data_IF_208872824486
#
_entry.id   IF_208872824486
#
_cell.length_a   1.000
_cell.length_b   1.000
_cell.length_c   1.000
_cell.angle_alpha   90.00
_cell.angle_beta   90.00
_cell.angle_gamma   90.00
#
_symmetry.space_group_name_H-M   'P 1'
#
loop_
_entity.id
_entity.type
_entity.pdbx_description
1 polymer ?
#
# COMPACT_ATOMS: atom_id res chain seq x y z
N UNK A 1 -4.14 -1.84 -36.84
CA UNK A 1 -3.44 -2.93 -36.05
C UNK A 1 -4.13 -3.75 -35.60
N UNK A 2 -3.31 -5.38 -35.38
CA UNK A 2 -3.67 -6.13 -35.14
C UNK A 2 -4.57 -5.88 -33.30
N UNK A 3 -5.39 -6.60 -32.97
CA UNK A 3 -5.93 -6.43 -32.12
C UNK A 3 -4.68 -7.59 -30.74
N UNK A 4 -4.74 -6.47 -29.60
CA UNK A 4 -3.71 -7.29 -28.77
C UNK A 4 -4.51 -7.68 -27.39
N UNK A 5 -4.65 -9.49 -27.31
CA UNK A 5 -4.84 -9.90 -25.91
C UNK A 5 -3.95 -10.29 -25.12
N UNK A 6 -3.80 -10.40 -23.29
CA UNK A 6 -2.98 -10.69 -22.69
C UNK A 6 -3.06 -11.68 -22.01
N UNK A 7 -2.26 -12.65 -21.93
CA UNK A 7 -2.76 -13.87 -21.34
C UNK A 7 -1.40 -14.36 -20.25
N UNK A 8 -2.00 -14.16 -19.03
CA UNK A 8 -1.21 -13.71 -17.81
C UNK A 8 -1.00 -15.21 -16.94
N UNK A 9 0.04 -15.96 -16.80
CA UNK A 9 0.11 -17.01 -16.61
C UNK A 9 0.38 -16.71 -14.82
N UNK A 10 -0.97 -17.02 -14.08
CA UNK A 10 -0.81 -17.09 -12.84
C UNK A 10 -0.94 -18.57 -11.80
N UNK A 11 -1.09 -19.45 -12.86
CA UNK A 11 -1.13 -20.82 -12.41
C UNK A 11 -0.18 -21.63 -11.06
N UNK A 12 0.56 -21.27 -10.81
CA UNK A 12 2.13 -21.70 -10.35
C UNK A 12 1.70 -22.12 -8.74
N UNK A 13 2.28 -22.90 -8.26
CA UNK A 13 2.29 -22.91 -6.81
C UNK A 13 2.88 -22.21 -5.78
N UNK A 14 3.44 -21.43 -6.06
CA UNK A 14 4.92 -20.96 -5.18
C UNK A 14 5.45 -21.09 -3.83
N UNK A 15 6.06 -22.80 -3.90
CA UNK A 15 5.93 -23.15 -2.84
C UNK A 15 7.18 -22.65 -2.54
N UNK A 16 8.29 -22.33 -2.80
CA UNK A 16 9.40 -21.43 -2.52
C UNK A 16 8.75 -20.19 -1.57
N UNK A 17 7.52 -19.48 -1.48
CA UNK A 17 7.27 -18.69 -0.94
C UNK A 17 7.06 -18.94 0.72
N UNK A 18 6.77 -20.20 1.01
CA UNK A 18 6.13 -20.54 1.95
C UNK A 18 5.30 -19.74 2.74
N UNK A 19 4.10 -19.61 1.93
CA UNK A 19 3.43 -18.75 2.24
C UNK A 19 1.68 -19.76 2.03
N UNK A 20 0.43 -19.44 2.87
CA UNK A 20 -0.66 -19.55 2.57
C UNK A 20 -1.77 -18.85 1.31
N UNK A 21 -0.84 -17.56 0.99
CA UNK A 21 -1.38 -16.58 -0.04
C UNK A 21 -0.71 -17.22 -1.08
N UNK A 22 -1.73 -17.10 -2.32
CA UNK A 22 -1.11 -17.65 -3.54
C UNK A 22 -0.06 -16.56 -3.86
N UNK A 23 1.03 -16.85 -4.63
CA UNK A 23 2.93 -16.11 -5.09
C UNK A 23 2.54 -15.02 -5.24
N UNK A 24 1.31 -14.92 -6.65
CA UNK A 24 0.78 -13.65 -7.21
C UNK A 24 0.55 -12.71 -6.15
N UNK A 25 -0.37 -12.99 -5.32
CA UNK A 25 -0.78 -12.18 -4.24
C UNK A 25 -0.20 -11.50 -3.71
N UNK A 26 0.92 -11.41 -3.53
CA UNK A 26 1.14 -10.92 -2.11
C UNK A 26 1.93 -9.54 -3.10
N UNK A 27 2.06 -8.42 -2.40
CA UNK A 27 1.98 -6.74 -2.67
C UNK A 27 3.41 -6.78 -2.56
N UNK A 28 3.68 -5.96 -3.72
CA UNK A 28 4.42 -4.64 -3.69
C UNK A 28 4.71 -3.44 -4.21
N UNK A 29 5.06 -2.05 -3.41
CA UNK A 29 4.29 -0.96 -3.46
C UNK A 29 3.01 -0.74 -3.03
N UNK A 30 2.29 -1.78 -2.64
CA UNK A 30 1.56 -1.74 -1.78
C UNK A 30 0.00 -2.42 -2.31
N UNK A 31 0.81 -2.72 -3.74
CA UNK A 31 -0.45 -3.74 -4.47
C UNK A 31 -0.12 -4.73 -4.91
N UNK A 32 -0.81 -6.19 -4.98
CA UNK A 32 -0.65 -7.06 -5.03
C UNK A 32 0.20 -7.28 -6.70
N UNK A 33 1.31 -8.67 -6.77
CA UNK A 33 2.12 -8.55 -8.17
C UNK A 33 1.27 -8.61 -9.32
N UNK A 34 0.33 -9.72 -9.25
CA UNK A 34 -0.55 -9.62 -10.15
C UNK A 34 -1.51 -8.36 -10.47
N UNK A 35 -1.66 -7.55 -9.71
CA UNK A 35 -2.23 -6.30 -10.35
C UNK A 35 -1.24 -5.59 -10.92
N UNK A 36 0.10 -5.40 -10.51
CA UNK A 36 0.84 -4.41 -11.44
C UNK A 36 0.57 -4.99 -13.15
N UNK A 37 1.31 -6.56 -12.93
CA UNK A 37 0.94 -7.10 -14.55
C UNK A 37 -0.27 -6.77 -15.24
N UNK A 38 -1.26 -6.98 -14.49
CA UNK A 38 -2.52 -6.55 -15.20
C UNK A 38 -2.72 -5.02 -15.43
N UNK A 39 -2.01 -4.12 -14.66
CA UNK A 39 -2.37 -2.56 -15.22
C UNK A 39 -0.86 -2.49 -15.99
N UNK A 40 -0.22 -3.10 -16.37
CA UNK A 40 1.17 -2.67 -17.06
C UNK A 40 0.46 -3.46 -18.66
N UNK A 41 -0.34 -4.66 -18.69
CA UNK A 41 -0.98 -5.28 -20.07
C UNK A 41 -2.12 -4.06 -20.37
N UNK A 42 -3.09 -3.27 -19.48
CA UNK A 42 -3.80 -2.50 -20.13
C UNK A 42 -3.15 -1.23 -20.61
N UNK A 43 -2.19 -1.08 -19.84
CA UNK A 43 -1.21 0.45 -20.33
C UNK A 43 -0.48 -0.06 -21.79
N UNK A 44 -0.47 -0.66 -21.92
CA UNK A 44 0.15 -1.73 -23.25
C UNK A 44 -0.73 -1.58 -24.43
N UNK A 45 -1.98 -1.45 -24.18
CA UNK A 45 -2.87 -1.44 -24.95
C UNK A 45 -3.73 -2.84 -25.72
N UNK A 46 -3.73 -3.92 -24.46
CA UNK A 46 -4.30 -5.12 -24.00
C UNK A 46 -5.88 -4.78 -23.94
N UNK A 47 -6.39 -5.20 -25.13
CA UNK A 47 -8.07 -4.85 -25.42
C UNK A 47 -8.77 -5.72 -24.42
N UNK A 48 -8.56 -7.21 -24.10
CA UNK A 48 -8.82 -8.46 -23.30
C UNK A 48 -7.58 -8.32 -22.28
N UNK A 49 -8.16 -9.57 -21.39
CA UNK A 49 -7.12 -10.17 -20.68
C UNK A 49 -7.40 -11.62 -20.22
N UNK A 50 -6.41 -12.49 -20.43
CA UNK A 50 -7.02 -13.49 -19.60
C UNK A 50 -5.92 -14.30 -19.09
N UNK A 51 -6.53 -14.33 -17.55
CA UNK A 51 -5.43 -15.02 -16.54
C UNK A 51 -5.50 -16.43 -16.21
N UNK A 52 -4.77 -17.01 -16.13
CA UNK A 52 -4.74 -18.90 -16.00
C UNK A 52 -3.97 -18.75 -14.54
N UNK A 53 -5.44 -19.86 -14.02
CA UNK A 53 -4.89 -19.95 -13.01
C UNK A 53 -5.07 -21.03 -12.32
N UNK A 54 -4.45 -21.75 -11.07
CA UNK A 54 -4.78 -22.77 -11.14
C UNK A 54 -5.08 -22.86 -9.67
N UNK A 55 -3.58 -23.86 -8.08
CA UNK A 55 -3.53 -23.66 -7.38
C UNK A 55 -4.22 -22.34 -6.24
N UNK A 56 -5.27 -22.69 -5.43
CA UNK A 56 -6.20 -21.60 -4.87
C UNK A 56 -6.80 -20.50 -6.12
N UNK A 57 -6.89 -20.88 -7.26
CA UNK A 57 -7.77 -20.12 -7.82
C UNK A 57 -8.67 -19.34 -7.46
N UNK A 58 -9.73 -19.73 -6.29
CA UNK A 58 -10.69 -18.73 -5.91
C UNK A 58 -10.33 -17.42 -5.47
N UNK A 59 -8.98 -17.30 -4.93
CA UNK A 59 -7.98 -16.34 -4.45
C UNK A 59 -8.18 -15.24 -5.11
N UNK A 60 -7.71 -15.92 -6.26
CA UNK A 60 -7.11 -14.81 -7.48
C UNK A 60 -8.19 -14.03 -7.95
N UNK A 61 -9.24 -15.11 -8.29
CA UNK A 61 -10.34 -14.45 -8.88
C UNK A 61 -11.03 -13.75 -8.63
N UNK A 62 -11.35 -13.72 -6.74
CA UNK A 62 -11.92 -12.67 -6.00
C UNK A 62 -10.74 -11.18 -6.29
N UNK A 63 -9.20 -10.94 -6.34
CA UNK A 63 -8.67 -10.16 -6.69
C UNK A 63 -8.79 -9.99 -8.53
N UNK A 64 -8.99 -10.89 -8.93
CA UNK A 64 -9.15 -10.54 -10.28
C UNK A 64 -10.44 -9.35 -10.72
N UNK A 65 -11.33 -9.85 -10.19
CA UNK A 65 -12.93 -9.72 -9.93
C UNK A 65 -12.92 -9.85 -11.86
N UNK A 66 -13.73 -8.52 -12.36
CA UNK A 66 -14.12 -8.33 -13.69
C UNK A 66 -13.19 -7.77 -14.83
N UNK A 67 -11.66 -7.57 -14.15
CA UNK A 67 -10.72 -7.10 -14.75
C UNK A 67 -10.39 -8.05 -15.62
N UNK A 68 -10.36 -9.18 -15.86
CA UNK A 68 -10.40 -10.64 -16.63
C UNK A 68 -10.46 -11.76 -16.48
N UNK A 69 -10.85 -11.92 -18.05
CA UNK A 69 -11.01 -13.64 -18.11
C UNK A 69 -10.16 -14.87 -17.64
N UNK A 70 -11.04 -15.92 -16.78
CA UNK A 70 -10.28 -16.79 -16.09
C UNK A 70 -9.92 -18.21 -17.14
N UNK A 71 -9.06 -18.75 -17.12
CA UNK A 71 -8.64 -20.35 -17.84
C UNK A 71 -8.44 -20.98 -16.46
N UNK A 72 -8.70 -21.81 -16.54
CA UNK A 72 -8.45 -22.76 -15.33
C UNK A 72 -7.50 -23.78 -15.81
N UNK A 73 -5.99 -24.06 -15.33
CA UNK A 73 -5.40 -25.31 -15.62
C UNK A 73 -5.42 -26.29 -13.92
N UNK A 74 -5.95 -27.04 -14.44
CA UNK A 74 -6.20 -27.73 -13.12
C UNK A 74 -5.24 -28.83 -12.68
N UNK A 75 -4.28 -29.51 -13.54
CA UNK A 75 -2.94 -29.64 -13.42
C UNK A 75 -1.95 -29.13 -14.23
N UNK A 76 -0.80 -28.53 -13.46
CA UNK A 76 0.61 -28.17 -13.38
C UNK A 76 1.35 -28.71 -14.24
N UNK A 77 0.85 -28.74 -15.81
CA UNK A 77 1.74 -29.57 -16.74
C UNK A 77 2.75 -28.70 -17.26
N UNK A 78 3.11 -27.58 -16.89
CA UNK A 78 3.88 -26.56 -17.57
C UNK A 78 3.45 -25.76 -17.99
N UNK A 79 4.42 -24.47 -18.76
CA UNK A 79 3.73 -23.24 -19.10
C UNK A 79 3.24 -23.17 -20.57
N UNK A 80 3.22 -24.27 -21.41
CA UNK A 80 2.96 -24.58 -22.54
C UNK A 80 1.09 -25.17 -22.55
N UNK A 81 1.17 -25.77 -21.21
CA UNK A 81 -0.16 -26.77 -20.72
C UNK A 81 -0.81 -25.71 -20.30
N UNK A 82 -0.50 -24.39 -19.38
CA UNK A 82 -1.25 -23.13 -18.77
C UNK A 82 -1.63 -22.39 -20.58
N UNK A 83 -1.14 -22.08 -21.10
CA UNK A 83 -1.84 -21.55 -22.14
C UNK A 83 -2.57 -21.93 -22.85
N UNK A 84 -2.69 -23.54 -23.44
CA UNK A 84 -3.39 -24.00 -23.92
C UNK A 84 -4.90 -23.85 -23.04
N UNK A 85 -4.55 -24.34 -22.15
CA UNK A 85 -6.14 -23.56 -20.95
C UNK A 85 -7.07 -22.43 -21.56
N UNK A 86 -6.30 -21.15 -22.41
CA UNK A 86 -6.48 -20.30 -23.12
C UNK A 86 -7.10 -20.30 -24.21
N UNK A 87 -7.62 -21.21 -25.26
CA UNK A 87 -8.27 -21.53 -26.48
C UNK A 87 -9.39 -21.85 -26.37
N UNK A 88 -10.00 -22.27 -25.09
CA UNK A 88 -11.65 -22.22 -25.08
C UNK A 88 -12.24 -20.73 -25.06
N UNK A 89 -11.15 -19.97 -24.97
CA UNK A 89 -11.54 -17.99 -24.06
C UNK A 89 -10.83 -17.61 -25.75
N UNK A 90 -9.99 -18.10 -26.15
CA UNK A 90 -9.47 -16.90 -27.32
C UNK A 90 -9.95 -18.00 -29.04
N UNK A 91 -10.74 -18.62 -28.85
CA UNK A 91 -10.72 -19.61 -30.27
C UNK A 91 -11.36 -18.90 -31.38
N UNK A 92 -11.46 -17.82 -31.35
CA UNK A 92 -12.27 -16.89 -32.55
C UNK A 92 -10.88 -15.97 -33.02
N UNK A 93 -10.57 -15.79 -31.90
CA UNK A 93 -9.48 -14.73 -31.75
C UNK A 93 -8.41 -14.89 -33.22
N UNK A 94 -8.52 -13.99 -33.72
CA UNK A 94 -6.63 -13.54 -34.82
C UNK A 94 -6.01 -12.61 -34.72
N UNK A 95 -6.07 -12.13 -33.47
CA UNK A 95 -5.13 -10.81 -33.59
C UNK A 95 -3.50 -11.91 -33.08
N UNK A 96 -2.71 -10.87 -32.17
CA UNK A 96 -1.53 -10.91 -31.57
C UNK A 96 -2.11 -11.48 -29.87
N UNK A 97 -1.33 -12.54 -29.04
CA UNK A 97 -1.27 -13.09 -28.33
C UNK A 97 -0.01 -12.70 -27.05
N UNK A 98 0.11 -11.56 -26.26
CA UNK A 98 0.63 -11.44 -25.50
C UNK A 98 0.64 -12.29 -24.37
N UNK A 99 1.90 -13.11 -23.82
CA UNK A 99 2.08 -13.63 -23.28
C UNK A 99 2.88 -13.46 -21.90
N UNK A 100 2.82 -13.24 -20.25
CA UNK A 100 3.18 -12.43 -19.62
C UNK A 100 3.19 -13.66 -18.26
N UNK A 101 4.41 -13.71 -17.75
CA UNK A 101 4.17 -14.02 -16.46
C UNK A 101 3.59 -13.25 -15.00
N UNK A 102 2.74 -13.55 -14.28
CA UNK A 102 2.02 -12.83 -13.23
C UNK A 102 2.77 -12.75 -12.46
N UNK A 103 3.66 -13.18 -12.14
CA UNK A 103 5.23 -13.09 -11.04
C UNK A 103 5.67 -12.07 -11.04
N UNK A 104 5.72 -11.34 -12.15
CA UNK A 104 6.70 -10.40 -12.77
C UNK A 104 5.89 -8.61 -12.51
N UNK A 105 6.28 -8.04 -11.81
CA UNK A 105 5.24 -7.21 -10.74
C UNK A 105 5.66 -6.07 -11.41
N UNK A 106 7.59 -5.79 -12.02
CA UNK A 106 8.30 -4.79 -12.19
C UNK A 106 8.00 -4.48 -13.63
N UNK A 107 7.20 -4.82 -14.15
CA UNK A 107 7.10 -4.94 -16.01
C UNK A 107 6.31 -3.53 -16.14
N UNK A 108 7.02 -2.71 -17.16
CA UNK A 108 6.69 -1.55 -18.20
C UNK A 108 6.19 -1.66 -18.56
N UNK A 109 4.59 -0.75 -18.59
CA UNK A 109 3.88 -0.85 -19.91
C UNK A 109 4.12 0.07 -21.18
N UNK A 110 5.11 0.77 -21.21
CA UNK A 110 5.92 1.73 -22.21
C UNK A 110 7.40 0.43 -23.16
N UNK A 111 7.96 -0.58 -22.47
CA UNK A 111 8.26 -1.62 -22.99
C UNK A 111 7.68 -2.63 -23.49
N UNK A 112 6.71 -3.17 -23.03
CA UNK A 112 5.58 -3.83 -23.53
C UNK A 112 4.54 -3.25 -24.74
N UNK A 113 4.37 -1.99 -24.23
CA UNK A 113 4.04 -1.22 -25.88
C UNK A 113 4.89 -1.37 -26.94
N UNK A 114 6.13 -1.03 -26.56
CA UNK A 114 7.68 -1.20 -27.63
C UNK A 114 7.45 -2.31 -28.16
N UNK A 115 7.77 -3.38 -27.24
CA UNK A 115 7.64 -4.77 -27.99
C UNK A 115 6.30 -5.11 -28.83
N UNK A 116 5.98 -4.79 -28.74
CA UNK A 116 4.04 -5.61 -28.95
C UNK A 116 4.10 -4.57 -30.81
N UNK A 117 4.56 -3.73 -31.02
CA UNK A 117 4.68 -2.58 -32.15
C UNK A 117 6.03 -3.13 -32.59
N UNK A 118 6.76 -3.45 -32.14
CA UNK A 118 8.14 -3.87 -32.86
C UNK A 118 7.20 -5.60 -33.26
N UNK A 119 6.65 -6.34 -32.92
CA UNK A 119 6.09 -7.40 -33.10
C UNK A 119 5.40 -7.15 -34.59
N UNK A 120 4.47 -6.42 -33.99
CA UNK A 120 3.47 -6.64 -35.58
C UNK A 120 4.10 -5.70 -36.32
N UNK A 121 5.02 -4.55 -36.51
CA UNK A 121 5.95 -4.04 -37.24
C UNK A 121 7.43 -5.12 -38.15
N UNK A 122 7.09 -5.93 -37.48
CA UNK A 122 8.36 -7.17 -37.95
C UNK A 122 7.59 -8.36 -38.99
N UNK A 123 6.15 -8.52 -38.71
CA UNK A 123 5.60 -9.12 -39.22
C UNK A 123 6.11 -10.87 -39.09
N UNK A 124 6.00 -10.84 -37.82
CA UNK A 124 6.71 -12.41 -37.37
C UNK A 124 5.79 -13.07 -36.51
N UNK A 125 5.38 -14.68 -36.62
CA UNK A 125 4.32 -14.98 -36.22
C UNK A 125 4.51 -15.24 -34.74
N UNK A 126 5.75 -15.01 -34.10
CA UNK A 126 6.21 -15.30 -33.05
C UNK A 126 7.45 -14.01 -32.82
N UNK A 127 7.95 -13.36 -31.63
CA UNK A 127 8.41 -12.96 -31.42
C UNK A 127 8.66 -12.83 -29.51
N UNK A 128 9.98 -13.20 -29.35
CA UNK A 128 10.30 -13.39 -27.72
C UNK A 128 11.20 -11.99 -27.19
N UNK A 129 10.42 -11.60 -25.97
CA UNK A 129 11.37 -10.55 -25.40
C UNK A 129 12.95 -11.29 -24.89
N UNK A 130 13.52 -10.82 -24.77
CA UNK A 130 15.09 -11.27 -24.31
C UNK A 130 16.01 -10.26 -23.66
N UNK A 131 16.84 -10.83 -22.46
CA UNK A 131 17.57 -10.04 -22.21
C UNK A 131 19.31 -10.45 -22.15
N UNK A 132 19.93 -9.78 -21.74
CA UNK A 132 21.45 -9.58 -21.33
C UNK A 132 21.70 -9.88 -19.89
N UNK A 133 22.50 -11.33 -19.17
CA UNK A 133 22.34 -11.08 -17.92
C UNK A 133 24.32 -11.69 -17.77
N UNK A 134 24.39 -11.37 -16.74
CA UNK A 134 26.11 -11.49 -16.38
C UNK A 134 26.07 -12.84 -15.67
N UNK A 135 25.08 -13.35 -15.12
CA UNK A 135 24.91 -14.81 -14.55
C UNK A 135 23.34 -15.25 -15.15
N UNK A 136 23.19 -15.95 -16.27
CA UNK A 136 22.40 -16.22 -16.33
C UNK A 136 21.47 -17.57 -16.14
N UNK A 137 22.14 -18.02 -15.11
CA UNK A 137 22.01 -19.58 -13.96
C UNK A 137 20.03 -19.23 -13.71
N UNK A 138 19.76 -20.86 -13.99
CA UNK A 138 18.31 -20.55 -14.21
C UNK A 138 16.89 -19.93 -15.13
N UNK A 139 18.09 -19.40 -15.94
CA UNK A 139 16.98 -19.04 -16.89
C UNK A 139 16.90 -19.85 -18.49
N UNK A 140 16.26 -20.03 -19.33
CA UNK A 140 16.16 -20.25 -20.43
C UNK A 140 17.06 -19.72 -21.50
N UNK A 141 18.00 -20.45 -22.40
CA UNK A 141 18.76 -19.79 -23.29
C UNK A 141 18.43 -19.62 -24.77
N UNK A 142 18.52 -18.20 -25.24
CA UNK A 142 17.83 -17.95 -26.67
C UNK A 142 19.17 -18.45 -27.74
N UNK A 143 18.84 -19.55 -28.49
CA UNK A 143 19.71 -19.97 -29.66
C UNK A 143 19.79 -19.38 -30.57
N UNK A 144 20.58 -18.78 -31.35
CA UNK A 144 20.74 -18.11 -32.58
C UNK A 144 21.54 -18.81 -33.73
N UNK A 145 21.15 -18.75 -35.06
CA UNK A 145 21.93 -19.08 -35.68
C UNK A 145 23.09 -17.89 -36.25
N UNK A 146 23.62 -18.23 -36.85
CA UNK A 146 25.17 -16.62 -38.02
C UNK A 146 24.69 -15.79 -38.15
N UNK A 147 23.47 -15.82 -38.55
CA UNK A 147 22.81 -14.64 -38.79
C UNK A 147 21.84 -13.65 -37.72
N UNK A 148 22.01 -14.16 -37.12
CA UNK A 148 21.39 -13.60 -35.76
C UNK A 148 19.71 -14.54 -35.43
N UNK A 149 19.44 -15.03 -36.45
CA UNK A 149 17.68 -15.46 -36.03
C UNK A 149 17.74 -16.22 -34.98
N UNK A 150 16.68 -15.72 -34.52
CA UNK A 150 15.93 -16.48 -33.16
C UNK A 150 16.06 -18.18 -33.45
N UNK A 151 16.53 -19.23 -33.31
CA UNK A 151 16.46 -20.26 -33.48
C UNK A 151 15.17 -21.10 -32.54
N UNK A 152 15.53 -21.03 -31.16
CA UNK A 152 14.96 -21.70 -30.17
C UNK A 152 15.07 -21.16 -28.90
N UNK A 153 14.49 -21.54 -27.77
CA UNK A 153 14.89 -22.03 -26.25
C UNK A 153 15.81 -22.87 -26.18
N UNK A 154 16.55 -22.87 -25.52
CA UNK A 154 16.12 -24.06 -24.26
C UNK A 154 16.66 -24.59 -22.75
N UNK A 155 15.84 -24.66 -22.05
CA UNK A 155 15.64 -24.65 -20.76
C UNK A 155 17.03 -24.82 -19.92
N UNK A 156 17.11 -24.09 -19.01
CA UNK A 156 18.76 -24.58 -18.21
C UNK A 156 18.79 -25.87 -17.60
N UNK A 157 17.82 -26.56 -17.61
CA UNK A 157 17.91 -28.14 -17.17
C UNK A 157 18.29 -29.03 -18.57
N UNK A 158 18.00 -28.66 -19.57
CA UNK A 158 18.32 -29.26 -21.18
C UNK A 158 19.11 -28.95 -21.30
N UNK A 159 19.29 -27.60 -21.02
CA UNK A 159 21.29 -27.24 -22.01
C UNK A 159 22.26 -27.93 -21.72
N UNK A 160 23.29 -27.78 -22.44
CA UNK A 160 24.04 -28.31 -22.50
C UNK A 160 25.57 -27.08 -22.11
N UNK A 161 26.45 -28.05 -22.01
CA UNK A 161 27.85 -26.63 -21.51
C UNK A 161 28.28 -25.40 -22.07
N UNK A 162 28.45 -25.69 -24.03
CA UNK A 162 28.42 -24.56 -24.49
C UNK A 162 26.69 -23.42 -24.31
N UNK A 163 25.80 -24.31 -24.64
CA UNK A 163 24.46 -23.44 -24.38
C UNK A 163 24.68 -22.90 -23.17
N UNK A 164 24.89 -23.17 -21.56
CA UNK A 164 25.00 -22.45 -20.73
C UNK A 164 25.63 -21.11 -20.18
N UNK A 165 26.74 -21.01 -21.16
CA UNK A 165 27.69 -20.01 -21.80
C UNK A 165 26.87 -18.96 -22.36
N UNK A 166 25.72 -19.26 -22.76
CA UNK A 166 25.04 -18.02 -23.37
C UNK A 166 24.66 -17.32 -22.65
N UNK A 167 24.64 -15.66 -22.79
CA UNK A 167 24.11 -14.80 -21.72
C UNK A 167 23.04 -14.33 -21.91
N UNK A 168 22.62 -14.39 -23.25
CA UNK A 168 21.27 -13.80 -23.78
C UNK A 168 20.07 -14.90 -23.06
N UNK A 169 19.40 -14.73 -22.55
CA UNK A 169 17.83 -15.07 -21.70
C UNK A 169 16.75 -15.02 -22.02
N UNK A 170 15.93 -15.69 -21.98
CA UNK A 170 14.34 -16.13 -21.92
C UNK A 170 13.80 -15.23 -20.83
N UNK A 171 12.92 -14.36 -21.29
CA UNK A 171 12.37 -13.68 -20.05
C UNK A 171 10.59 -14.21 -20.11
N UNK A 172 10.58 -14.69 -20.28
CA UNK A 172 8.96 -15.57 -20.69
C UNK A 172 8.12 -14.41 -21.05
N UNK A 173 8.22 -13.86 -21.96
CA UNK A 173 7.29 -12.70 -22.20
C UNK A 173 7.22 -12.85 -23.70
N UNK A 174 6.04 -12.89 -24.59
CA UNK A 174 6.09 -13.40 -26.37
C UNK A 174 5.10 -12.53 -26.31
N UNK A 175 5.50 -12.44 -27.76
CA UNK A 175 3.73 -11.95 -29.00
C UNK A 175 3.56 -12.91 -29.90
N UNK A 176 2.78 -13.71 -30.42
CA UNK A 176 2.52 -14.93 -30.80
C UNK A 176 1.18 -14.32 -31.51
N UNK A 177 0.99 -14.55 -32.83
CA UNK A 177 0.21 -14.31 -33.28
C UNK A 177 -1.30 -15.92 -33.37
N UNK A 178 -2.41 -15.85 -32.46
CA UNK A 178 -3.04 -16.64 -32.43
C UNK A 178 -3.62 -17.53 -33.11
N UNK A 179 -3.53 -17.52 -34.02
CA UNK A 179 -3.91 -19.14 -35.21
C UNK A 179 -2.65 -19.99 -35.15
N UNK A 180 -1.40 -18.85 -35.24
CA UNK A 180 -0.20 -20.07 -35.13
C UNK A 180 0.20 -20.48 -34.10
N UNK A 181 -0.23 -19.26 -32.87
CA UNK A 181 0.11 -20.26 -31.74
C UNK A 181 -0.65 -21.57 -31.00
N UNK A 182 -1.82 -21.54 -31.89
CA UNK A 182 -2.65 -22.62 -31.13
C UNK A 182 -2.49 -23.98 -31.71
N UNK A 183 -2.14 -23.38 -33.40
CA UNK A 183 -1.75 -24.97 -34.31
C UNK A 183 -0.65 -25.65 -34.00
N UNK A 184 0.68 -24.81 -33.17
CA UNK A 184 1.87 -25.51 -32.48
C UNK A 184 1.55 -26.14 -31.07
N UNK A 185 0.95 -25.27 -30.36
CA UNK A 185 0.32 -25.91 -29.14
C UNK A 185 -0.35 -26.97 -28.85
N UNK A 186 -1.16 -27.55 -29.72
CA UNK A 186 -1.79 -29.08 -30.07
C UNK A 186 -0.46 -30.21 -30.79
N UNK A 187 0.54 -29.64 -30.55
CA UNK A 187 1.40 -30.41 -31.22
C UNK A 187 2.79 -30.50 -30.53
N UNK A 188 3.13 -29.88 -29.19
CA UNK A 188 3.82 -29.80 -28.15
C UNK A 188 4.08 -31.27 -27.41
N UNK A 189 4.93 -31.82 -27.34
CA UNK A 189 5.23 -32.84 -26.31
C UNK A 189 5.65 -32.59 -24.91
N UNK A 190 5.91 -33.61 -23.82
CA UNK A 190 6.53 -33.68 -22.79
C UNK A 190 8.24 -34.24 -22.41
N UNK A 191 8.29 -34.30 -23.71
CA UNK A 191 9.65 -35.03 -23.64
C UNK A 191 11.43 -34.38 -23.24
N UNK A 192 10.92 -33.80 -22.47
CA UNK A 192 12.31 -33.06 -21.70
C UNK A 192 12.41 -33.72 -20.22
N UNK A 193 14.10 -32.91 -20.15
CA UNK A 193 13.77 -32.64 -18.49
C UNK A 193 13.04 -33.24 -17.47
N UNK A 194 12.23 -32.46 -17.43
CA UNK A 194 11.00 -32.31 -16.49
C UNK A 194 9.81 -32.86 -16.83
N UNK A 195 9.85 -33.00 -18.02
CA UNK A 195 8.16 -34.25 -18.21
C UNK A 195 7.40 -33.03 -18.21
N UNK A 196 7.07 -31.54 -18.79
CA UNK A 196 6.24 -30.70 -18.83
C UNK A 196 6.25 -30.32 -19.95
N UNK A 197 4.83 -29.72 -20.59
CA UNK A 197 4.68 -29.02 -22.18
C UNK A 197 5.25 -27.94 -21.76
N UNK A 198 6.75 -27.67 -22.58
CA UNK A 198 7.13 -26.31 -22.57
C UNK A 198 6.57 -25.23 -23.60
N UNK A 199 6.47 -24.05 -23.24
CA UNK A 199 6.13 -22.56 -23.98
C UNK A 199 7.20 -22.21 -24.86
N UNK A 200 8.74 -22.70 -24.45
CA UNK A 200 9.70 -22.19 -24.80
C UNK A 200 9.62 -23.28 -26.23
N UNK A 201 9.26 -24.47 -26.81
CA UNK A 201 9.29 -25.26 -27.76
C UNK A 201 8.63 -24.47 -28.90
N UNK A 202 7.62 -23.75 -28.59
CA UNK A 202 6.48 -23.15 -29.75
C UNK A 202 7.57 -22.01 -30.56
N UNK A 203 8.86 -21.72 -30.13
CA UNK A 203 9.20 -20.90 -31.32
C UNK A 203 10.06 -21.85 -32.55
N UNK A 204 10.47 -22.82 -31.45
CA UNK A 204 11.54 -24.09 -32.33
C UNK A 204 10.42 -24.27 -33.38
N UNK A 205 9.08 -25.03 -33.06
CA UNK A 205 8.14 -25.56 -33.97
C UNK A 205 7.71 -24.80 -35.04
N UNK A 206 7.35 -23.20 -34.63
CA UNK A 206 6.87 -21.98 -35.47
C UNK A 206 8.09 -21.78 -36.68
N UNK A 207 9.47 -22.11 -36.15
CA UNK A 207 10.53 -22.03 -37.03
C UNK A 207 10.58 -23.13 -37.87
N UNK A 208 10.86 -24.52 -37.40
CA UNK A 208 10.75 -25.49 -37.90
C UNK A 208 9.22 -25.81 -39.15
N UNK A 209 8.44 -24.82 -39.15
CA UNK A 209 7.17 -24.63 -40.04
C UNK A 209 7.64 -23.65 -41.06
N UNK A 210 8.70 -22.86 -41.29
CA UNK A 210 9.02 -21.81 -41.91
C UNK A 210 8.25 -20.63 -41.79
N UNK A 211 7.53 -20.31 -40.20
CA UNK A 211 7.31 -19.07 -40.21
C UNK A 211 8.66 -18.48 -39.17
N UNK A 212 8.25 -16.89 -39.46
CA UNK A 212 9.16 -15.96 -38.96
C UNK A 212 9.13 -15.91 -37.36
N UNK A 213 10.25 -16.03 -37.21
CA UNK A 213 10.53 -15.78 -35.60
C UNK A 213 11.44 -14.61 -35.11
N UNK A 214 10.96 -14.04 -34.36
CA UNK A 214 12.12 -12.89 -34.16
C UNK A 214 12.24 -12.90 -32.44
N UNK A 215 13.91 -11.97 -32.24
CA UNK A 215 13.69 -11.93 -30.71
C UNK A 215 14.04 -10.22 -30.21
N UNK A 216 13.58 -9.36 -29.15
CA UNK A 216 14.07 -8.21 -29.13
C UNK A 216 14.67 -8.27 -27.66
N UNK A 217 15.56 -7.57 -27.80
CA UNK A 217 16.44 -7.58 -26.35
C UNK A 217 15.79 -6.01 -25.30
N UNK A 218 15.26 -6.52 -24.18
CA UNK A 218 15.32 -5.66 -23.34
C UNK A 218 16.13 -4.60 -22.80
N UNK A 219 16.66 -3.31 -22.58
CA UNK A 219 17.84 -2.99 -21.49
C UNK A 219 17.67 -2.83 -20.38
N UNK A 220 16.59 -2.72 -19.93
CA UNK A 220 16.17 -2.67 -18.35
C UNK A 220 15.89 -4.57 -17.80
N UNK A 221 16.96 -4.83 -17.47
CA UNK A 221 17.01 -6.07 -16.83
C UNK A 221 16.00 -6.34 -15.53
N UNK A 222 15.69 -5.50 -14.59
CA UNK A 222 14.74 -5.26 -13.54
C UNK A 222 13.46 -5.99 -13.83
N UNK A 223 13.06 -5.46 -14.97
CA UNK A 223 11.69 -5.28 -15.39
C UNK A 223 11.08 -7.06 -15.64
N UNK A 224 12.25 -7.62 -15.98
CA UNK A 224 12.13 -9.30 -16.04
C UNK A 224 11.95 -10.18 -15.03
N UNK A 225 12.10 -9.53 -13.74
CA UNK A 225 12.39 -9.85 -12.53
C UNK A 225 11.19 -10.62 -12.02
N UNK A 226 11.35 -12.44 -12.22
CA UNK A 226 10.45 -12.99 -12.20
C UNK A 226 10.53 -13.38 -10.16
N UNK A 227 9.59 -13.34 -9.34
CA UNK A 227 9.48 -13.39 -8.08
C UNK A 227 9.37 -14.92 -7.43
N UNK A 228 10.01 -15.24 -6.87
CA UNK A 228 9.80 -17.13 -6.82
C UNK A 228 9.72 -17.11 -5.13
N UNK A 229 10.74 -16.03 -4.02
CA UNK A 229 11.01 -16.08 -2.74
C UNK A 229 10.60 -14.88 -2.24
N UNK A 230 10.87 -15.04 -1.01
CA UNK A 230 10.46 -13.75 -0.13
C UNK A 230 12.12 -12.80 -0.44
N UNK A 231 13.08 -13.23 -0.71
CA UNK A 231 14.24 -12.27 -0.78
C UNK A 231 14.00 -11.62 -1.86
N UNK A 232 13.56 -12.70 -3.30
CA UNK A 232 13.26 -11.37 -4.42
C UNK A 232 12.19 -10.67 -4.15
N UNK A 233 11.39 -10.69 -3.48
CA UNK A 233 10.31 -10.02 -2.99
C UNK A 233 10.82 -9.02 -2.91
N UNK A 234 11.57 -8.81 -2.04
CA UNK A 234 12.21 -8.08 -0.75
C UNK A 234 13.35 -6.48 -2.06
N UNK A 235 13.87 -7.92 -2.85
CA UNK A 235 14.63 -6.88 -3.79
C UNK A 235 13.74 -6.26 -4.82
N UNK A 236 12.65 -6.94 -5.52
CA UNK A 236 11.71 -6.23 -6.31
C UNK A 236 10.77 -4.93 -5.51
N UNK A 237 10.75 -5.31 -4.07
CA UNK A 237 9.73 -4.31 -3.33
C UNK A 237 10.96 -2.64 -3.26
N UNK A 238 12.53 -3.16 -3.30
CA UNK A 238 13.31 -2.15 -3.28
C UNK A 238 13.29 -1.21 -4.34
N UNK A 239 13.68 -2.26 -5.50
CA UNK A 239 13.56 -1.12 -6.72
C UNK A 239 12.62 -0.86 -7.45
N UNK A 240 10.85 -1.49 -6.91
CA UNK A 240 9.35 -0.94 -6.96
C UNK A 240 9.34 0.45 -6.32
N UNK A 241 10.22 0.62 -4.90
CA UNK A 241 10.62 1.70 -4.09
C UNK A 241 11.09 3.15 -4.59
N UNK A 242 12.40 2.69 -5.00
CA UNK A 242 12.97 3.64 -5.85
C UNK A 242 12.61 4.61 -6.92
N UNK A 243 12.06 3.66 -8.06
CA UNK A 243 10.90 4.02 -9.16
C UNK A 243 9.99 5.16 -8.74
N UNK A 244 9.49 4.70 -7.45
CA UNK A 244 8.36 5.72 -6.70
C UNK A 244 8.61 6.79 -6.86
N UNK A 245 9.81 6.75 -5.58
CA UNK A 245 10.37 7.76 -5.30
C UNK A 245 11.07 9.03 -5.81
N UNK A 246 12.05 8.21 -6.80
CA UNK A 246 12.70 8.96 -8.26
C UNK A 246 11.68 9.87 -9.07
N UNK A 247 10.31 9.26 -9.48
CA UNK A 247 8.90 9.85 -10.12
C UNK A 247 8.54 11.23 -8.78
N UNK A 248 8.72 10.70 -7.81
CA UNK A 248 8.45 12.03 -6.78
C UNK A 248 8.95 12.97 -6.97
N UNK A 249 10.28 12.88 -6.77
CA UNK A 249 11.39 13.62 -7.09
C UNK A 249 11.31 14.53 -8.24
N UNK A 250 11.03 13.52 -9.23
CA UNK A 250 11.23 14.33 -10.31
C UNK A 250 9.86 15.06 -10.81
N UNK A 251 8.89 14.62 -9.90
CA UNK A 251 7.55 15.61 -9.82
C UNK A 251 7.97 16.77 -8.61
N UNK A 252 8.99 16.74 -8.70
CA UNK A 252 9.27 18.38 -7.35
C UNK A 252 9.03 18.02 -5.83
N UNK A 253 8.68 17.28 -5.15
CA UNK A 253 9.04 16.39 -4.38
C UNK A 253 10.44 16.44 -3.77
N UNK A 254 10.21 16.49 -2.35
CA UNK A 254 12.18 16.81 -1.53
C UNK A 254 11.81 15.26 -0.70
N UNK A 255 12.19 14.70 -1.25
CA UNK A 255 12.37 13.09 -0.11
C UNK A 255 14.03 13.30 0.48
N UNK A 256 13.77 13.87 1.86
CA UNK A 256 15.69 13.46 2.88
C UNK A 256 16.00 12.67 2.30
N UNK A 257 15.34 11.58 3.02
CA UNK A 257 16.21 10.20 3.15
C UNK A 257 15.70 9.32 2.58
N UNK A 258 15.73 9.07 1.09
CA UNK A 258 15.13 7.85 0.36
C UNK A 258 15.25 6.45 0.65
N UNK A 259 16.24 6.10 1.89
CA UNK A 259 16.47 4.46 2.26
C UNK A 259 15.83 4.51 3.44
N UNK A 260 15.19 5.94 4.10
CA UNK A 260 14.34 5.51 5.07
C UNK A 260 12.79 5.53 5.10
N UNK A 261 12.49 6.30 3.72
CA UNK A 261 10.85 6.31 3.05
C UNK A 261 10.14 5.45 2.44
N UNK A 262 8.71 5.20 2.64
CA UNK A 262 8.47 4.55 2.03
C UNK A 262 7.06 4.81 1.79
N UNK A 263 7.14 4.88 -0.10
CA UNK A 263 5.47 5.56 -0.20
C UNK A 263 5.54 4.59 -1.52
N UNK A 264 3.91 4.08 -1.31
CA UNK A 264 3.08 3.10 -1.89
C UNK A 264 2.67 3.55 -3.02
N UNK A 265 2.91 2.90 -4.46
CA UNK A 265 2.01 3.16 -5.45
C UNK A 265 0.79 4.04 -5.49
N UNK A 266 0.31 5.09 -6.05
CA UNK A 266 -0.85 5.68 -6.01
C UNK A 266 -0.93 6.52 -4.93
N UNK A 267 0.39 6.84 -4.12
CA UNK A 267 0.18 7.65 -3.36
C UNK A 267 0.38 8.98 -4.27
N UNK A 268 -0.18 10.24 -3.67
CA UNK A 268 -0.05 11.50 -4.51
C UNK A 268 0.75 12.59 -3.29
N UNK A 269 1.30 13.47 -3.58
CA UNK A 269 2.00 14.33 -3.24
C UNK A 269 2.55 15.53 -4.18
N UNK A 270 1.57 16.93 -3.76
CA UNK A 270 2.27 18.24 -4.19
C UNK A 270 3.46 18.42 -4.56
N UNK A 271 3.52 19.42 -5.45
CA UNK A 271 4.78 20.24 -5.09
C UNK A 271 5.15 20.78 -4.29
N UNK A 272 6.51 21.26 -3.64
CA UNK A 272 7.73 21.52 -2.62
C UNK A 272 7.11 21.36 -1.48
N UNK A 273 6.81 19.79 -1.04
CA UNK A 273 6.40 19.12 -0.49
C UNK A 273 7.62 18.76 0.37
N UNK A 274 8.14 18.31 1.48
CA UNK A 274 9.16 18.17 1.85
C UNK A 274 9.11 16.73 2.77
N UNK A 275 9.33 15.79 2.52
CA UNK A 275 9.30 13.89 3.13
C UNK A 275 10.57 13.96 3.95
N UNK A 276 10.79 14.11 5.51
CA UNK A 276 11.68 13.99 6.21
C UNK A 276 11.75 12.26 6.27
N UNK A 277 12.82 11.52 6.98
CA UNK A 277 12.91 10.27 7.55
C UNK A 277 12.21 9.49 8.21
N UNK A 278 12.01 8.24 7.96
CA UNK A 278 11.05 7.28 8.22
C UNK A 278 9.80 7.66 8.31
N UNK A 279 9.28 7.67 7.10
CA UNK A 279 7.70 8.31 6.54
C UNK A 279 7.00 6.93 5.84
N UNK A 280 6.20 6.65 6.08
CA UNK A 280 5.21 5.50 5.78
C UNK A 280 4.06 6.23 5.04
N UNK A 281 3.91 6.28 3.61
CA UNK A 281 2.78 6.61 3.25
C UNK A 281 2.15 5.52 2.43
N UNK A 282 0.68 5.20 2.41
CA UNK A 282 0.54 4.05 2.02
C UNK A 282 -1.24 4.57 1.44
N UNK A 283 -1.35 3.68 1.17
CA UNK A 283 -3.14 3.55 0.62
C UNK A 283 -3.12 4.74 -0.87
N UNK A 284 -4.25 5.10 -0.66
CA UNK A 284 -5.03 6.54 -1.34
C UNK A 284 -4.55 7.68 -0.66
N UNK A 285 -3.47 7.75 -0.35
CA UNK A 285 -2.88 8.78 0.49
C UNK A 285 -2.55 10.31 0.18
N UNK A 286 -3.31 11.40 0.00
CA UNK A 286 -3.14 12.56 -1.22
C UNK A 286 -2.31 13.90 -0.26
N UNK A 287 -1.41 14.21 -0.16
CA UNK A 287 -0.66 15.28 -0.20
C UNK A 287 -0.70 16.47 -0.71
N UNK A 288 -0.91 17.29 -0.55
CA UNK A 288 -1.22 18.79 -0.70
C UNK A 288 0.58 19.57 -1.20
N UNK A 289 0.48 20.64 -1.84
CA UNK A 289 1.89 21.19 -1.69
C UNK A 289 2.43 21.96 -0.22
N UNK A 290 3.47 22.31 -0.58
CA UNK A 290 4.40 23.40 0.42
C UNK A 290 4.16 22.45 2.25
N UNK A 291 3.80 21.11 2.01
CA UNK A 291 3.91 20.05 3.02
C UNK A 291 4.97 20.08 3.85
N UNK A 292 5.03 19.57 5.20
CA UNK A 292 6.44 19.01 5.73
C UNK A 292 5.55 17.81 6.75
N UNK A 293 6.42 16.66 5.94
CA UNK A 293 5.92 15.14 6.21
C UNK A 293 6.61 14.35 7.12
N UNK A 294 7.17 14.19 7.88
CA UNK A 294 7.78 13.49 8.88
C UNK A 294 8.61 14.48 10.03
N UNK A 295 9.42 13.98 10.62
CA UNK A 295 9.69 12.51 10.99
C UNK A 295 8.89 10.89 11.42
N UNK A 296 9.23 10.01 11.21
CA UNK A 296 8.24 9.29 11.90
C UNK A 296 6.53 9.28 11.85
N UNK A 297 6.38 9.43 10.56
CA UNK A 297 4.85 9.61 10.20
C UNK A 297 4.27 8.34 9.40
N UNK A 298 3.29 8.02 9.86
CA UNK A 298 2.49 7.13 9.34
C UNK A 298 1.24 7.29 8.47
N UNK A 299 0.74 7.25 7.59
CA UNK A 299 -0.60 7.92 7.12
C UNK A 299 -0.90 6.53 6.06
N UNK A 300 -2.22 5.77 6.54
CA UNK A 300 -3.07 5.41 5.37
C UNK A 300 -4.53 5.56 4.55
N UNK A 301 -4.68 6.11 3.79
CA UNK A 301 -5.70 6.64 3.30
C UNK A 301 -6.32 8.03 3.74
N UNK A 302 -5.25 8.83 4.11
CA UNK A 302 -5.31 10.11 4.61
C UNK A 302 -5.16 11.29 3.57
N UNK A 303 -6.17 12.01 3.25
CA UNK A 303 -6.20 13.79 2.81
C UNK A 303 -5.68 13.80 3.45
N UNK A 304 -5.05 14.86 2.69
CA UNK A 304 -3.58 16.64 3.31
C UNK A 304 -3.87 17.41 2.54
N UNK A 305 -4.43 18.76 3.36
CA UNK A 305 -4.38 19.90 2.27
C UNK A 305 -2.95 20.22 2.17
N UNK A 306 -2.82 21.64 1.86
CA UNK A 306 -1.55 22.32 1.22
C UNK A 306 -0.83 22.99 2.76
N UNK A 307 0.62 23.28 2.85
CA UNK A 307 0.88 23.80 4.11
C UNK A 307 0.78 23.32 5.33
N UNK A 308 0.39 22.27 5.52
CA UNK A 308 0.49 20.76 6.33
C UNK A 308 1.46 20.60 6.98
N UNK A 309 2.03 20.92 8.69
CA UNK A 309 3.41 20.28 8.93
C UNK A 309 2.63 18.74 9.85
N UNK A 310 3.09 18.02 9.80
CA UNK A 310 3.26 16.35 10.48
C UNK A 310 5.05 15.80 10.87
N UNK A 311 4.25 16.00 12.11
CA UNK A 311 5.59 14.72 12.85
C UNK A 311 5.18 14.26 13.72
N UNK A 312 5.80 12.53 14.38
CA UNK A 312 5.50 11.90 14.85
C UNK A 312 3.84 11.69 15.04
N UNK A 313 3.24 11.59 13.76
CA UNK A 313 1.85 11.01 13.85
C UNK A 313 2.03 10.10 13.14
N UNK A 314 0.64 8.55 13.38
CA UNK A 314 -0.26 7.82 12.97
C UNK A 314 -1.24 8.36 12.92
N UNK A 315 -1.64 7.99 11.38
CA UNK A 315 -3.42 8.76 10.78
C UNK A 315 -3.63 7.69 9.91
N UNK A 316 -5.12 7.51 10.13
CA UNK A 316 -5.41 6.30 8.70
C UNK A 316 -6.92 6.89 8.75
N UNK A 317 -7.97 6.70 7.54
CA UNK A 317 -9.05 7.12 7.05
C UNK A 317 -9.16 8.37 7.39
N UNK A 318 -8.29 8.94 7.57
CA UNK A 318 -9.14 10.67 8.08
C UNK A 318 -8.55 11.97 7.16
N UNK A 319 -9.12 13.05 7.29
CA UNK A 319 -8.97 14.80 6.21
C UNK A 319 -8.08 15.42 7.19
N UNK A 320 -7.04 16.28 6.69
CA UNK A 320 -6.23 17.03 6.99
C UNK A 320 -6.77 18.27 6.01
N UNK A 321 -7.02 19.68 6.84
CA UNK A 321 -6.95 20.46 5.69
C UNK A 321 -5.76 21.67 5.63
N UNK A 322 -5.89 22.94 5.09
CA UNK A 322 -4.82 23.55 4.82
C UNK A 322 -4.44 24.08 6.24
N UNK A 323 -2.81 24.23 6.45
CA UNK A 323 -2.24 25.65 7.09
C UNK A 323 -2.63 24.20 8.62
N UNK A 324 -2.14 23.22 8.58
CA UNK A 324 -2.44 22.39 9.72
C UNK A 324 -1.18 21.91 10.36
N UNK A 325 -1.16 21.98 11.98
CA UNK A 325 0.28 21.91 12.56
C UNK A 325 0.05 20.99 13.48
N UNK A 326 0.43 19.56 12.78
CA UNK A 326 0.09 18.16 13.90
C UNK A 326 1.64 17.63 14.22
N UNK A 327 1.20 17.24 16.28
CA UNK A 327 2.49 16.40 16.50
C UNK A 327 3.44 17.45 17.42
N UNK A 328 4.61 16.55 18.04
CA UNK A 328 4.39 14.92 18.02
C UNK A 328 3.86 14.04 18.97
N UNK A 329 3.60 13.04 18.15
CA UNK A 329 3.20 11.58 18.99
C UNK A 329 1.52 11.91 19.26
N UNK A 330 1.09 11.95 18.01
CA UNK A 330 -0.46 11.96 17.67
C UNK A 330 -0.73 10.95 16.66
N UNK A 331 -2.19 10.52 17.36
CA UNK A 331 -2.74 9.64 16.54
C UNK A 331 -4.48 10.45 16.19
N UNK A 332 -4.15 10.44 15.07
CA UNK A 332 -5.76 10.51 13.95
C UNK A 332 -6.49 9.20 13.50
N UNK A 333 -7.41 8.93 14.37
CA UNK A 333 -8.17 7.57 13.75
C UNK A 333 -9.20 7.62 12.69
N UNK A 334 -10.02 6.47 12.35
CA UNK A 334 -10.96 6.93 10.88
C UNK A 334 -12.01 8.09 11.42
N UNK A 335 -12.53 8.55 10.22
CA UNK A 335 -13.51 9.53 10.27
C UNK A 335 -13.15 11.08 11.08
N UNK A 336 -11.83 11.19 10.81
CA UNK A 336 -11.79 12.15 11.49
C UNK A 336 -11.58 13.64 10.61
N UNK A 337 -11.90 14.65 10.42
CA UNK A 337 -12.12 15.71 10.20
C UNK A 337 -10.97 16.98 10.75
N UNK A 338 -9.56 17.41 10.25
CA UNK A 338 -9.29 18.72 11.03
C UNK A 338 -9.61 19.65 9.90
N UNK A 339 -10.10 20.40 10.68
CA UNK A 339 -10.20 22.46 9.52
C UNK A 339 -9.03 22.72 9.78
N UNK A 340 -8.68 24.00 8.94
CA UNK A 340 -7.96 24.62 8.47
C UNK A 340 -7.38 25.30 9.61
N UNK A 341 -6.09 25.66 9.38
CA UNK A 341 -5.30 26.43 11.09
C UNK A 341 -5.42 25.55 12.09
N UNK A 342 -5.81 24.67 12.16
CA UNK A 342 -5.89 23.72 13.48
C UNK A 342 -4.76 23.36 14.01
N UNK A 343 -4.57 23.44 15.15
CA UNK A 343 -3.29 23.03 16.08
C UNK A 343 -3.51 22.27 16.80
N UNK A 344 -2.53 20.91 16.70
CA UNK A 344 -2.87 19.91 17.38
C UNK A 344 -1.44 19.47 17.97
N UNK A 345 -1.04 19.69 19.17
CA UNK A 345 0.26 19.28 19.79
C UNK A 345 0.08 18.22 20.17
N UNK A 346 1.23 17.63 21.28
CA UNK A 346 1.81 16.56 21.57
C UNK A 346 0.83 15.21 22.45
N UNK A 347 0.80 14.03 22.63
CA UNK A 347 -0.22 13.10 22.68
C UNK A 347 -1.64 13.21 22.98
N UNK A 348 -1.65 13.66 21.95
CA UNK A 348 -3.55 14.12 21.27
C UNK A 348 -3.74 12.73 20.29
N UNK A 349 -5.01 11.93 20.48
CA UNK A 349 -5.87 10.89 20.10
C UNK A 349 -6.94 11.79 19.66
N UNK A 350 -7.25 11.64 18.75
CA UNK A 350 -8.50 12.37 17.85
C UNK A 350 -8.96 11.11 16.99
N UNK A 351 -10.88 10.98 17.38
CA UNK A 351 -11.50 9.74 16.67
C UNK A 351 -12.70 10.06 16.30
N UNK A 352 -13.35 9.85 15.11
CA UNK A 352 -14.65 10.31 14.68
C UNK A 352 -15.03 11.39 15.11
N UNK A 353 -14.35 11.96 14.92
CA UNK A 353 -14.20 13.83 15.37
C UNK A 353 -14.36 14.96 14.18
N UNK A 354 -15.30 15.85 14.59
CA UNK A 354 -15.04 16.86 13.51
C UNK A 354 -14.28 18.41 13.98
N UNK A 355 -12.97 19.11 13.99
CA UNK A 355 -12.22 19.64 14.83
C UNK A 355 -12.71 20.86 13.76
N UNK A 356 -13.31 21.98 13.99
CA UNK A 356 -13.35 23.72 13.50
C UNK A 356 -11.98 24.41 12.87
N UNK A 357 -12.08 25.04 12.06
CA UNK A 357 -11.08 26.22 11.55
C UNK A 357 -10.42 27.20 12.98
N UNK A 358 -9.22 27.30 13.20
CA UNK A 358 -8.65 27.86 13.59
C UNK A 358 -8.32 27.29 15.38
N UNK A 359 -9.31 26.28 15.63
CA UNK A 359 -9.17 25.65 17.07
C UNK A 359 -7.70 24.58 17.69
N UNK A 360 -7.44 24.71 18.79
CA UNK A 360 -6.58 24.36 19.60
C UNK A 360 -6.84 22.99 20.39
N UNK A 361 -6.14 21.59 20.16
CA UNK A 361 -5.95 20.74 20.99
C UNK A 361 -4.01 20.57 21.63
N UNK A 362 -3.44 21.15 21.92
CA UNK A 362 -2.18 21.60 22.37
C UNK A 362 -1.49 20.37 23.57
N UNK A 363 -1.86 19.33 24.07
CA UNK A 363 -1.66 18.46 25.01
C UNK A 363 -2.42 17.72 25.57
N UNK A 364 -1.86 16.45 25.54
CA UNK A 364 -2.61 15.14 26.24
C UNK A 364 -3.67 15.27 26.27
N UNK A 365 -4.98 15.49 25.47
CA UNK A 365 -6.26 14.92 25.17
C UNK A 365 -6.69 13.74 24.22
N UNK A 366 -7.72 12.88 24.95
CA UNK A 366 -8.73 12.20 23.86
C UNK A 366 -9.72 12.93 23.27
N UNK A 367 -9.95 13.18 22.17
CA UNK A 367 -10.95 13.73 21.45
C UNK A 367 -11.92 12.62 20.61
N UNK A 368 -13.10 12.09 20.72
CA UNK A 368 -13.70 10.84 20.25
C UNK A 368 -15.15 11.45 20.47
N UNK A 369 -15.56 10.91 18.95
CA UNK A 369 -16.86 10.98 18.89
C UNK A 369 -17.32 12.71 18.98
N UNK A 370 -17.07 13.23 18.39
CA UNK A 370 -17.16 14.91 19.03
C UNK A 370 -16.70 15.84 17.60
N UNK A 371 -17.86 16.93 17.82
CA UNK A 371 -18.21 17.84 17.33
C UNK A 371 -17.69 19.48 17.86
N UNK A 372 -16.32 20.04 17.42
CA UNK A 372 -15.68 20.89 18.02
C UNK A 372 -15.97 22.33 16.82
N UNK A 373 -16.46 22.78 17.11
CA UNK A 373 -16.19 24.11 16.72
C UNK A 373 -15.27 24.88 16.09
N UNK A 374 -14.88 26.03 15.63
CA UNK A 374 -13.90 27.00 15.39
C UNK A 374 -13.88 27.85 16.39
N UNK A 375 -12.15 27.95 16.41
CA UNK A 375 -11.38 28.82 17.46
C UNK A 375 -11.34 28.40 18.81
N UNK A 376 -11.84 27.29 18.99
CA UNK A 376 -11.88 26.51 20.51
C UNK A 376 -10.46 25.81 20.95
N UNK A 377 -10.63 26.08 22.44
CA UNK A 377 -8.88 26.17 22.57
C UNK A 377 -9.75 24.73 23.82
N UNK A 378 -9.09 23.78 23.52
CA UNK A 378 -8.82 22.44 24.63
C UNK A 378 -7.56 22.77 25.62
N UNK A 379 -8.05 22.47 26.68
CA UNK A 379 -6.75 21.91 27.60
C UNK A 379 -6.19 20.87 27.63
N UNK A 380 -4.89 21.02 28.80
CA UNK A 380 -3.91 19.86 28.40
C UNK A 380 -4.93 18.69 29.52
N UNK A 381 -5.16 17.63 29.22
CA UNK A 381 -5.55 16.65 30.15
C UNK A 381 -7.31 16.20 29.55
N UNK A 382 -7.47 16.84 28.67
CA UNK A 382 -9.02 16.76 28.45
C UNK A 382 -9.59 15.80 28.04
N UNK A 383 -10.76 15.30 28.19
CA UNK A 383 -11.10 13.63 27.75
C UNK A 383 -12.76 14.03 27.72
N UNK A 384 -12.93 13.64 26.09
CA UNK A 384 -14.60 13.50 25.98
C UNK A 384 -14.93 12.17 26.32
N UNK A 385 -15.71 12.14 26.87
CA UNK A 385 -16.25 10.58 27.77
C UNK A 385 -17.38 10.22 26.57
N UNK A 386 -17.56 9.37 26.08
CA UNK A 386 -18.04 9.13 24.78
C UNK A 386 -19.08 8.36 24.70
N UNK A 387 -18.11 6.44 25.76
CA UNK A 387 -18.80 5.78 26.32
C UNK A 387 -19.61 5.36 27.30
N UNK A 388 -20.80 4.77 27.36
CA UNK A 388 -21.55 4.60 28.57
C UNK A 388 -21.64 3.05 28.75
N UNK A 389 -20.39 2.15 28.42
CA UNK A 389 -20.26 0.85 28.76
C UNK A 389 -21.48 -0.09 27.69
N UNK A 390 -22.11 1.05 26.83
CA UNK A 390 -23.05 0.07 26.06
C UNK A 390 -23.13 0.50 24.93
N UNK A 391 -23.30 2.26 24.80
CA UNK A 391 -23.54 3.29 23.28
C UNK A 391 -22.42 4.07 23.22
N UNK A 392 -22.03 5.04 22.22
CA UNK A 392 -21.63 5.86 21.98
C UNK A 392 -22.06 7.18 21.82
N UNK A 393 -21.99 8.30 22.54
CA UNK A 393 -22.33 9.43 22.11
C UNK A 393 -21.43 10.68 21.88
N UNK A 394 -22.45 11.80 20.97
CA UNK A 394 -21.50 12.66 20.99
C UNK A 394 -21.54 13.83 22.09
N UNK A 395 -19.86 14.65 22.00
CA UNK A 395 -19.87 15.61 22.73
C UNK A 395 -19.60 17.15 21.61
N UNK A 396 -20.83 18.07 22.06
CA UNK A 396 -20.48 18.87 20.93
C UNK A 396 -20.00 20.39 21.71
N UNK A 397 -19.05 20.74 21.03
CA UNK A 397 -18.28 22.23 21.82
C UNK A 397 -18.65 23.02 20.60
N UNK A 398 -19.25 23.85 21.08
CA UNK A 398 -19.36 25.23 19.95
C UNK A 398 -17.94 26.15 19.56
N UNK A 399 -18.41 26.82 18.90
CA UNK A 399 -17.31 28.72 18.35
C UNK A 399 -16.42 29.14 19.76
N UNK A 400 -15.70 29.17 19.54
CA UNK A 400 -15.12 30.04 20.64
C UNK A 400 -14.72 29.50 21.65
N UNK A 401 -15.27 28.18 22.30
CA UNK A 401 -15.77 27.52 23.84
C UNK A 401 -13.75 27.55 23.86
N UNK A 402 -13.76 27.64 25.58
CA UNK A 402 -12.69 27.80 26.63
C UNK A 402 -12.41 26.40 27.36
N UNK A 403 -11.52 25.18 27.53
CA UNK A 403 -12.20 23.93 27.82
C UNK A 403 -11.11 24.14 28.86
N UNK A 404 -11.04 24.55 29.93
CA UNK A 404 -10.04 24.38 31.32
C UNK A 404 -9.17 22.90 31.19
N UNK A 405 -7.61 22.83 31.83
CA UNK A 405 -7.07 21.67 31.44
C UNK A 405 -8.01 20.75 32.88
N UNK A 406 -7.82 18.98 32.37
CA UNK A 406 -8.12 18.03 33.28
C UNK A 406 -9.46 17.89 33.12
N UNK A 407 -10.44 18.52 32.26
CA UNK A 407 -11.41 18.51 32.14
C UNK A 407 -12.14 17.32 31.74
N UNK A 408 -13.05 16.80 32.04
CA UNK A 408 -14.17 15.62 31.49
C UNK A 408 -15.62 15.94 31.17
N UNK A 409 -15.84 16.00 29.56
CA UNK A 409 -16.94 16.07 29.22
C UNK A 409 -17.20 14.72 29.05
N UNK A 410 -18.79 14.37 29.94
CA UNK A 410 -19.44 13.32 30.11
C UNK A 410 -20.63 13.27 28.97
N UNK A 411 -20.72 12.41 27.75
CA UNK A 411 -21.19 12.82 26.76
C UNK A 411 -22.88 12.08 27.04
N UNK A 412 -23.95 12.22 26.32
CA UNK A 412 -24.02 13.44 25.69
C UNK A 412 -24.07 14.62 26.56
N UNK A 413 -23.44 15.58 26.14
CA UNK A 413 -22.70 16.94 26.71
C UNK A 413 -22.73 18.54 25.39
N UNK A 414 -23.47 19.37 25.24
CA UNK A 414 -22.86 20.91 24.39
C UNK A 414 -22.14 21.66 25.55
N UNK A 415 -21.10 22.17 25.25
CA UNK A 415 -20.78 23.67 25.81
C UNK A 415 -20.62 24.69 24.59
N UNK A 416 -21.72 25.27 24.91
CA UNK A 416 -22.43 26.79 24.30
C UNK A 416 -20.93 26.82 23.52
N UNK A 417 -21.47 28.62 22.64
CA UNK A 417 -20.26 29.07 22.17
C UNK A 417 -20.17 30.14 22.93
N UNK A 418 -18.78 30.36 22.90
CA UNK A 418 -18.08 31.45 24.00
C UNK A 418 -17.97 30.78 25.66
N UNK A 419 -18.63 29.83 25.94
CA UNK A 419 -18.23 29.12 27.07
C UNK A 419 -17.58 28.86 27.54
N UNK A 420 -17.00 28.92 29.03
CA UNK A 420 -15.63 28.70 29.47
C UNK A 420 -16.00 27.20 30.40
N UNK A 421 -15.00 26.18 30.59
CA UNK A 421 -14.97 24.97 31.23
C UNK A 421 -13.66 25.64 32.37
N UNK A 422 -14.33 25.96 33.88
CA UNK A 422 -13.17 25.64 34.41
C UNK A 422 -12.17 24.23 34.71
N UNK A 423 -10.99 24.55 34.87
CA UNK A 423 -10.24 23.53 34.93
C UNK A 423 -10.70 22.37 36.31
N UNK A 424 -10.38 21.27 35.88
CA UNK A 424 -10.29 19.82 36.95
C UNK A 424 -12.17 19.55 37.14
N UNK A 425 -12.88 20.31 35.77
CA UNK A 425 -13.95 19.80 36.15
C UNK A 425 -14.69 18.57 35.20
N UNK A 426 -15.74 18.01 35.82
CA UNK A 426 -16.54 16.72 34.94
C UNK A 426 -17.84 17.18 34.80
N UNK A 427 -18.00 17.67 33.51
CA UNK A 427 -19.16 18.58 32.72
C UNK A 427 -19.99 17.11 32.67
N UNK A 428 -21.38 17.24 33.01
CA UNK A 428 -22.60 16.03 32.80
C UNK A 428 -24.06 16.89 32.66
N UNK A 429 -23.53 17.98 32.16
CA UNK A 429 -24.69 19.04 31.75
C UNK A 429 -24.50 19.96 30.58
N UNK A 430 -24.92 20.16 29.81
CA UNK A 430 -25.15 21.11 28.86
C UNK A 430 -24.50 23.02 29.30
N UNK A 431 -23.68 23.44 28.74
CA UNK A 431 -23.36 24.64 29.64
C UNK A 431 -23.65 25.69 28.63
N UNK A 432 -24.38 26.73 28.67
CA UNK A 432 -25.00 27.62 27.93
C UNK A 432 -24.04 28.65 27.04
N UNK A 433 -24.35 29.07 25.98
CA UNK A 433 -22.86 30.20 25.22
C UNK A 433 -22.74 30.93 26.24
N UNK A 434 -21.30 31.36 26.47
CA UNK A 434 -21.11 32.71 26.76
C UNK A 434 -20.88 32.62 28.70
N UNK A 435 -21.18 30.90 29.39
CA UNK A 435 -21.67 31.04 30.46
C UNK A 435 -19.90 30.26 31.32
N UNK A 436 -19.60 30.33 32.37
CA UNK A 436 -18.91 29.37 32.86
C UNK A 436 -19.28 27.92 33.65
N UNK A 437 -18.83 26.92 32.80
CA UNK A 437 -19.10 25.75 33.73
C UNK A 437 -18.18 25.90 34.89
N UNK A 438 -18.31 24.88 36.19
CA UNK A 438 -17.51 24.48 37.14
C UNK A 438 -18.38 23.30 38.04
N UNK A 439 -17.88 22.23 38.00
CA UNK A 439 -17.86 21.08 38.46
C UNK A 439 -16.75 20.55 39.37
N UNK A 440 -16.76 21.26 40.30
CA UNK A 440 -15.52 20.52 41.23
C UNK A 440 -15.36 20.61 42.81
N UNK A 441 -14.92 20.07 43.60
CA UNK A 441 -14.93 19.58 44.71
C UNK A 441 -14.16 21.27 45.39
N UNK A 442 -15.29 22.04 46.33
CA UNK A 442 -14.08 23.20 46.97
C UNK A 442 -13.05 22.49 47.58
N UNK A 443 -11.90 23.26 47.26
CA UNK A 443 -10.45 23.26 48.11
C UNK A 443 -10.51 22.60 49.24
N UNK A 444 -10.11 22.10 49.99
CA UNK A 444 -9.98 22.23 51.37
C UNK A 444 -8.41 21.45 51.91
N UNK A 445 -7.60 22.95 52.54
CA UNK A 445 -6.27 22.87 52.98
C UNK A 445 -6.15 21.94 54.38
N UNK A 446 -5.64 21.13 55.00
CA UNK A 446 -5.46 20.76 55.69
C UNK A 446 -3.60 21.05 56.31
N UNK A 447 -3.91 21.48 57.50
CA UNK A 447 -3.14 22.24 58.03
C UNK A 447 -1.95 21.41 58.91
N UNK A 448 0.01 21.82 57.97
CA UNK A 448 0.30 20.60 59.01
C UNK A 448 0.18 19.35 58.65
N UNK A 449 -0.49 19.25 57.56
CA UNK A 449 -0.33 17.39 56.56
C UNK A 449 1.11 16.70 56.67
N UNK A 450 1.75 17.66 56.04
CA UNK A 450 2.82 16.89 55.64
C UNK A 450 3.96 16.38 56.88
N UNK A 451 3.90 17.47 58.12
CA UNK A 451 4.74 16.81 59.06
C UNK A 451 4.27 16.12 60.00
N UNK A 452 2.50 15.74 59.91
CA UNK A 452 2.27 14.31 60.73
C UNK A 452 2.82 13.19 59.60
N UNK A 453 2.71 13.39 58.73
CA UNK A 453 3.66 12.21 57.49
C UNK A 453 5.04 12.12 57.51
N UNK A 454 5.86 13.06 58.61
CA UNK A 454 7.59 12.95 58.74
C UNK A 454 7.24 12.97 59.79
N UNK A 455 6.36 12.37 60.94
CA UNK A 455 6.74 12.49 62.00
C UNK A 455 5.75 11.48 62.54
N UNK A 456 5.50 10.16 62.52
CA UNK A 456 4.53 9.35 62.09
C UNK A 456 4.37 8.89 63.95
N UNK A 457 4.91 8.79 65.06
CA UNK A 457 5.03 8.75 66.42
C UNK A 457 4.13 9.92 67.10
N UNK A 458 4.22 11.29 66.28
CA UNK A 458 3.27 12.26 66.89
C UNK A 458 2.05 12.35 66.75
N UNK A 459 1.22 11.39 65.92
CA UNK A 459 0.01 11.25 65.94
C UNK A 459 -0.91 10.74 66.90
N UNK A 460 -0.30 9.98 67.96
CA UNK A 460 -1.20 9.39 69.03
C UNK A 460 -1.40 9.92 70.33
N UNK A 461 -0.91 11.36 70.35
CA UNK A 461 -0.94 12.26 71.49
C UNK A 461 -2.01 13.34 71.05
N UNK A 462 -2.47 13.69 70.00
CA UNK A 462 -2.81 15.06 69.68
C UNK A 462 -4.56 14.70 68.99
N UNK A 463 -5.11 13.83 68.23
CA UNK A 463 -6.17 13.84 68.19
C UNK A 463 -7.04 12.20 68.55
N UNK A 464 -7.87 12.96 69.93
CA UNK A 464 -8.58 12.02 70.11
C UNK A 464 -9.74 11.48 69.43
N UNK A 465 -9.77 10.21 69.02
CA UNK A 465 -11.21 9.51 68.83
C UNK A 465 -11.91 10.12 67.39
N UNK A 466 -11.29 9.96 66.17
CA UNK A 466 -11.69 9.95 64.65
C UNK A 466 -10.28 8.86 64.08
N UNK A 467 -10.24 8.03 64.35
CA UNK A 467 -9.89 6.61 63.22
C UNK A 467 -10.51 6.77 62.26
N UNK A 468 -11.34 7.26 61.47
CA UNK A 468 -12.32 6.92 60.61
C UNK A 468 -12.24 7.44 59.12
N UNK A 469 -11.02 8.05 58.86
CA UNK A 469 -11.00 8.90 57.77
C UNK A 469 -9.23 8.97 56.88
N UNK A 470 -8.32 8.57 57.92
CA UNK A 470 -6.87 8.58 56.80
C UNK A 470 -7.10 7.55 55.92
N UNK A 471 -7.90 6.19 56.18
CA UNK A 471 -8.07 5.32 55.28
C UNK A 471 -8.41 5.79 53.69
N UNK A 472 -9.00 6.88 53.49
CA UNK A 472 -9.59 7.00 52.15
C UNK A 472 -8.69 8.15 51.12
N UNK A 473 -7.33 8.40 51.94
CA UNK A 473 -6.81 9.75 50.86
C UNK A 473 -5.88 9.24 49.60
N UNK A 474 -5.59 7.66 49.67
CA UNK A 474 -4.76 6.96 48.61
C UNK A 474 -5.71 6.14 48.14
#
# INVERSE_FOLDING_TARGET
>A
MSELVAVILAAGKGTRMKSKLPKVLHKIGGKPMLQHVLDAADAAGAARKVVVVGHEAELVEAMVGEQAQMALQAEQLGTGHAVMQTEAVLKDFCGTVMIICGDTPLLEAAELKKFYEGHVASQAAATVLTAFMDDPAGYGRIIRDADGNVLGIVEEKDAVLEQKAIKEINTGIYCVEAPSLFEVLATLTCDNAQGEYYLTDVLAKLNAMGKKVGGVATADSDMIMGINSRRQLAEAENIMRQRILNKLMDDGVTIMDPASTFIEKGVEIGQDTVIYPYTWLEGTTKIGEDCQIGPNVRLTNVRIGNTAELQFVYGHDCEVQDNVVIGPYVHLRPDTVIGDNVKIGNFVEVKNSHVGTGSKLPHLSYIGDSDIGSSVNIGCGCITVNYDGKKKHRTIIEDNAFVGCNSNMVAPVTIGAGAYIGAGSTITKDVPGDDLGIARAKQKNIEGWALILSYPYVFERHIGSSRSNASMIF
#
